data_IF_643034536994
#
_entry.id   IF_643034536994
#
_cell.length_a   1.000
_cell.length_b   1.000
_cell.length_c   1.000
_cell.angle_alpha   90.00
_cell.angle_beta   90.00
_cell.angle_gamma   90.00
#
_symmetry.space_group_name_H-M   'P 1'
#
loop_
_entity.id
_entity.type
_entity.pdbx_description
1 polymer ?
#
# COMPACT_ATOMS: atom_id res chain seq x y z
N UNK A 1 -0.34 -4.96 -19.27
CA UNK A 1 1.13 -5.44 -18.44
C UNK A 1 1.50 -6.58 -17.53
N UNK A 2 0.04 -7.54 -16.84
CA UNK A 2 0.30 -8.98 -16.92
C UNK A 2 0.76 -10.27 -17.89
N UNK A 3 0.62 -9.40 -19.02
CA UNK A 3 0.76 -10.82 -20.21
C UNK A 3 2.14 -10.38 -20.93
N UNK A 4 2.94 -9.56 -20.99
CA UNK A 4 4.10 -9.26 -21.89
C UNK A 4 4.95 -9.14 -21.55
N UNK A 5 5.69 -9.03 -20.02
CA UNK A 5 6.33 -8.34 -19.41
C UNK A 5 6.92 -9.33 -18.49
N UNK A 6 6.56 -10.79 -18.64
CA UNK A 6 7.15 -12.14 -17.47
C UNK A 6 6.41 -12.14 -16.35
N UNK A 7 7.44 -12.69 -15.53
CA UNK A 7 6.30 -12.80 -14.14
C UNK A 7 6.73 -11.25 -13.46
N UNK A 8 5.15 -11.09 -12.60
CA UNK A 8 5.04 -10.21 -11.86
C UNK A 8 4.63 -10.54 -10.76
N UNK A 9 5.73 -10.06 -9.67
CA UNK A 9 5.61 -10.05 -8.76
C UNK A 9 4.46 -9.80 -7.59
N UNK A 10 4.01 -8.10 -7.98
CA UNK A 10 3.45 -7.78 -7.34
C UNK A 10 2.92 -6.40 -7.82
N UNK A 11 1.38 -6.22 -7.74
CA UNK A 11 0.42 -5.09 -8.68
C UNK A 11 0.39 -4.06 -7.73
N UNK A 12 0.77 -2.99 -7.62
CA UNK A 12 0.40 -1.66 -6.55
C UNK A 12 -0.83 -0.83 -7.00
N UNK A 13 -1.83 -0.96 -6.31
CA UNK A 13 -2.97 -0.26 -6.34
C UNK A 13 -2.64 1.23 -5.45
N UNK A 14 -2.53 2.52 -5.49
CA UNK A 14 -2.37 3.79 -4.76
C UNK A 14 -3.77 3.79 -4.50
N UNK A 15 -3.72 4.34 -3.24
CA UNK A 15 -5.50 4.67 -2.53
C UNK A 15 -4.99 6.57 -2.46
N UNK A 16 -4.20 7.16 -3.19
CA UNK A 16 -4.19 8.56 -3.35
C UNK A 16 -4.99 9.06 -4.09
N UNK A 17 -5.64 10.30 -3.63
CA UNK A 17 -6.67 10.76 -4.92
C UNK A 17 -6.85 12.25 -4.48
N UNK A 18 -6.40 13.06 -5.30
CA UNK A 18 -6.46 14.28 -5.02
C UNK A 18 -7.51 15.01 -5.25
N UNK A 19 -8.56 14.65 -6.01
CA UNK A 19 -10.04 14.80 -6.94
C UNK A 19 -9.57 15.97 -7.76
N UNK A 20 -9.31 16.75 -7.91
CA UNK A 20 -8.82 18.00 -8.71
C UNK A 20 -7.81 17.76 -9.80
N UNK A 21 -8.08 17.59 -11.43
CA UNK A 21 -7.23 17.57 -12.54
C UNK A 21 -7.97 17.76 -13.91
N UNK A 22 -6.87 17.75 -15.01
CA UNK A 22 -6.89 18.16 -16.31
C UNK A 22 -8.38 17.59 -16.40
N UNK A 23 -8.25 16.08 -16.47
CA UNK A 23 -9.37 15.62 -17.03
C UNK A 23 -9.53 15.94 -18.33
N UNK A 24 -8.23 16.22 -19.72
CA UNK A 24 -8.81 16.11 -21.05
C UNK A 24 -9.49 17.58 -20.76
N UNK A 25 -9.02 18.62 -20.35
CA UNK A 25 -9.32 20.05 -20.17
C UNK A 25 -10.53 20.41 -20.09
N UNK A 26 -10.96 19.48 -18.87
CA UNK A 26 -12.33 19.59 -17.93
C UNK A 26 -11.61 20.85 -16.65
N UNK A 27 -10.50 20.56 -16.21
CA UNK A 27 -9.92 20.96 -14.83
C UNK A 27 -11.33 21.41 -13.66
N UNK A 28 -11.18 20.03 -13.47
CA UNK A 28 -12.41 19.91 -12.40
C UNK A 28 -12.35 19.17 -11.52
N UNK A 29 -13.08 18.53 -9.87
CA UNK A 29 -12.73 18.34 -8.91
C UNK A 29 -13.78 16.99 -9.39
N UNK A 30 -13.30 15.76 -9.23
CA UNK A 30 -13.80 14.57 -9.24
C UNK A 30 -14.02 14.06 -7.86
N UNK A 31 -15.28 13.82 -6.98
CA UNK A 31 -15.25 12.75 -5.77
C UNK A 31 -15.71 11.51 -6.10
N UNK A 32 -15.08 10.76 -5.81
CA UNK A 32 -15.83 8.94 -5.94
C UNK A 32 -15.72 8.42 -4.53
N UNK A 33 -16.12 7.48 -4.24
CA UNK A 33 -15.96 5.98 -3.61
C UNK A 33 -14.69 5.23 -3.90
N UNK A 34 -13.94 4.96 -3.56
CA UNK A 34 -12.94 4.20 -3.77
C UNK A 34 -13.09 2.89 -3.72
N UNK A 35 -13.95 2.49 -2.60
CA UNK A 35 -14.85 1.41 -2.33
C UNK A 35 -15.37 0.38 -3.43
N UNK A 36 -16.22 1.18 -3.91
CA UNK A 36 -17.29 1.15 -5.05
C UNK A 36 -17.14 1.35 -6.34
N UNK A 37 -16.08 2.86 -6.69
CA UNK A 37 -16.00 2.83 -7.82
C UNK A 37 -15.20 2.08 -8.86
N UNK A 38 -14.20 1.37 -8.83
CA UNK A 38 -13.22 0.79 -9.16
C UNK A 38 -13.50 -0.70 -9.35
N UNK A 39 -14.82 -1.32 -9.05
CA UNK A 39 -15.22 -2.61 -8.94
C UNK A 39 -13.85 -3.52 -9.22
N UNK A 40 -13.46 -3.93 -7.82
CA UNK A 40 -12.34 -4.11 -7.37
C UNK A 40 -12.68 -6.01 -7.49
N UNK A 41 -13.59 -6.81 -7.26
CA UNK A 41 -14.43 -7.82 -7.95
C UNK A 41 -14.00 -8.20 -9.06
N UNK A 42 -14.00 -7.78 -9.99
CA UNK A 42 -13.55 -7.93 -11.29
C UNK A 42 -12.36 -7.58 -11.84
N UNK A 43 -11.56 -6.92 -11.20
CA UNK A 43 -9.77 -6.28 -11.14
C UNK A 43 -9.59 -7.52 -10.48
N UNK A 44 -9.70 -8.17 -9.20
CA UNK A 44 -8.89 -8.98 -8.26
C UNK A 44 -9.19 -9.85 -9.63
N UNK A 45 -10.50 -10.84 -9.76
CA UNK A 45 -10.59 -11.77 -10.92
C UNK A 45 -9.30 -11.67 -12.18
N UNK A 46 -9.53 -10.56 -12.60
CA UNK A 46 -8.78 -10.73 -14.10
C UNK A 46 -7.12 -10.80 -13.71
N UNK A 47 -6.74 -9.96 -12.62
CA UNK A 47 -5.41 -10.11 -12.10
C UNK A 47 -5.21 -11.74 -11.95
N UNK A 48 -5.63 -12.44 -11.08
CA UNK A 48 -5.68 -13.91 -10.49
C UNK A 48 -5.43 -15.03 -12.09
N UNK A 49 -6.50 -14.37 -13.17
CA UNK A 49 -6.96 -15.52 -14.20
C UNK A 49 -5.18 -14.65 -15.10
N UNK A 50 -4.73 -13.64 -14.92
CA UNK A 50 -3.68 -13.52 -15.87
C UNK A 50 -2.19 -14.00 -15.50
N UNK A 51 -1.80 -13.95 -14.49
CA UNK A 51 -0.92 -13.77 -13.01
C UNK A 51 -1.14 -14.48 -11.98
N UNK A 52 -1.80 -15.56 -11.31
CA UNK A 52 -2.39 -16.39 -10.18
C UNK A 52 -1.43 -15.88 -9.02
N UNK A 53 -0.03 -15.42 -9.26
CA UNK A 53 1.11 -15.51 -8.19
C UNK A 53 1.81 -14.07 -7.91
N UNK A 54 1.01 -13.32 -8.78
CA UNK A 54 1.15 -11.83 -8.50
C UNK A 54 0.04 -11.46 -7.22
N UNK A 55 0.98 -11.28 -5.76
CA UNK A 55 0.47 -10.05 -4.74
C UNK A 55 -0.23 -8.84 -5.03
N UNK A 56 -1.11 -8.76 -4.19
CA UNK A 56 -1.87 -7.32 -4.81
C UNK A 56 -1.23 -6.27 -3.60
N UNK A 57 -1.25 -5.20 -3.63
CA UNK A 57 -0.99 -4.38 -2.16
C UNK A 57 -2.06 -2.70 -2.79
N UNK A 58 -2.73 -2.81 -1.88
CA UNK A 58 -3.62 -1.39 -2.00
C UNK A 58 -4.74 -1.91 -1.96
N UNK A 59 -5.67 -0.95 -2.47
CA UNK A 59 -7.69 -0.71 -2.29
C UNK A 59 -7.83 -2.12 -2.44
N UNK A 60 -8.87 -2.89 -1.68
CA UNK A 60 -9.76 -3.98 -2.32
C UNK A 60 -9.36 -5.10 -1.58
N UNK A 61 -9.70 -6.67 -1.87
CA UNK A 61 -9.15 -7.59 -0.88
C UNK A 61 -8.01 -7.76 -1.01
N UNK A 62 -6.83 -6.99 -0.92
CA UNK A 62 -5.72 -7.29 -1.34
C UNK A 62 -4.61 -8.20 -0.18
N UNK A 63 -3.58 -8.92 -0.38
CA UNK A 63 -2.69 -9.70 0.09
C UNK A 63 -1.67 -8.50 0.96
N UNK A 64 -1.41 -7.59 0.48
CA UNK A 64 -0.64 -6.28 0.81
C UNK A 64 -1.28 -5.23 1.62
N UNK A 65 -1.70 -4.40 2.33
CA UNK A 65 -1.84 -2.96 2.54
C UNK A 65 -0.61 -2.04 3.09
N UNK A 66 -1.11 -1.35 2.83
CA UNK A 66 -0.21 0.31 3.32
C UNK A 66 -0.01 0.02 4.58
N UNK A 67 1.66 0.36 5.38
CA UNK A 67 1.66 0.21 6.56
C UNK A 67 0.94 1.71 7.46
N UNK A 68 0.42 2.88 6.51
CA UNK A 68 -0.42 4.08 6.82
C UNK A 68 0.81 5.46 7.26
N UNK A 69 1.96 5.07 6.70
CA UNK A 69 3.15 6.73 6.91
C UNK A 69 3.52 6.26 5.53
N UNK A 70 4.12 7.16 5.14
CA UNK A 70 5.27 7.39 4.09
C UNK A 70 6.85 7.60 4.89
N UNK A 71 6.78 7.20 6.19
CA UNK A 71 8.10 7.22 6.77
C UNK A 71 8.89 5.95 7.02
N UNK A 72 8.57 4.84 6.27
CA UNK A 72 9.21 3.92 5.84
C UNK A 72 8.58 3.30 7.45
N UNK A 73 7.83 3.16 8.40
CA UNK A 73 7.91 2.95 9.46
C UNK A 73 6.45 2.04 10.16
N UNK A 74 6.46 0.86 10.66
CA UNK A 74 5.45 0.19 11.72
C UNK A 74 5.22 0.91 12.53
N UNK A 75 3.92 0.55 13.39
CA UNK A 75 3.98 0.67 14.56
C UNK A 75 4.95 -0.46 15.61
N UNK A 76 4.83 -0.27 17.02
CA UNK A 76 5.87 -0.95 17.80
C UNK A 76 5.44 -2.53 18.17
N UNK A 77 4.24 -1.85 18.24
CA UNK A 77 3.17 -3.32 18.43
C UNK A 77 2.76 -3.69 16.51
N UNK A 78 3.02 -4.92 16.20
CA UNK A 78 2.71 -4.99 14.42
C UNK A 78 2.00 -6.49 14.43
N UNK A 79 0.61 -6.53 13.70
CA UNK A 79 0.27 -7.93 13.61
C UNK A 79 0.25 -7.72 11.82
N UNK A 80 0.75 -8.63 11.29
CA UNK A 80 0.24 -8.92 10.18
C UNK A 80 -1.09 -9.61 9.47
N UNK A 81 -1.81 -9.16 10.90
CA UNK A 81 -3.54 -9.56 10.45
C UNK A 81 -4.26 -8.07 10.39
N UNK A 82 -5.21 -8.23 9.77
CA UNK A 82 -6.07 -7.51 9.13
C UNK A 82 -7.95 -7.61 9.44
N UNK A 83 -8.27 -6.58 10.23
CA UNK A 83 -10.07 -6.55 9.92
C UNK A 83 -10.52 -5.99 8.57
N UNK A 84 -9.73 -7.35 7.58
CA UNK A 84 -10.27 -6.72 5.97
C UNK A 84 -11.67 -6.10 5.99
N UNK A 85 -12.81 -7.53 6.30
CA UNK A 85 -14.20 -7.04 6.14
C UNK A 85 -14.51 -5.46 6.87
N UNK A 86 -13.63 -5.07 7.97
CA UNK A 86 -13.92 -3.53 8.41
C UNK A 86 -13.71 -2.92 7.15
N UNK A 87 -12.39 -2.81 6.88
CA UNK A 87 -11.64 -2.06 5.77
C UNK A 87 -12.30 -1.98 4.38
N UNK A 88 -12.99 -2.81 4.29
CA UNK A 88 -13.78 -2.72 2.39
C UNK A 88 -14.95 -2.14 3.15
N UNK A 89 -15.42 -2.11 3.97
CA UNK A 89 -16.92 -1.71 4.44
C UNK A 89 -16.24 -0.08 5.42
N UNK A 90 -14.78 0.61 4.80
CA UNK A 90 -14.78 1.63 4.98
C UNK A 90 -14.93 2.17 6.93
N UNK A 91 -14.71 1.04 7.40
CA UNK A 91 -14.68 1.48 9.09
C UNK A 91 -13.61 1.48 10.22
N UNK A 92 -12.36 0.67 8.95
CA UNK A 92 -10.96 0.69 9.79
C UNK A 92 -10.26 2.06 8.95
N UNK A 93 -9.62 2.94 9.75
CA UNK A 93 -9.02 3.90 9.62
C UNK A 93 -7.58 4.06 9.20
N UNK A 94 -6.82 4.60 8.17
CA UNK A 94 -5.37 4.48 7.95
C UNK A 94 -4.43 4.46 8.93
N UNK A 95 -4.83 4.96 10.18
CA UNK A 95 -3.74 4.82 10.97
C UNK A 95 -3.60 4.01 11.60
N UNK A 96 -4.68 2.80 11.58
CA UNK A 96 -4.89 1.52 12.35
C UNK A 96 -3.96 0.33 11.40
N UNK A 97 -3.73 0.83 10.04
CA UNK A 97 -2.75 0.23 9.34
C UNK A 97 -1.05 0.26 9.88
N UNK A 98 -0.69 0.75 10.59
CA UNK A 98 0.62 0.84 11.51
C UNK A 98 0.82 -0.22 12.39
N UNK A 99 -0.33 -0.85 13.25
CA UNK A 99 -0.33 -1.61 14.22
C UNK A 99 -1.31 -2.94 13.73
N UNK A 100 -1.54 -2.88 12.59
CA UNK A 100 -2.32 -3.83 12.10
C UNK A 100 -3.88 -4.04 13.46
N UNK A 101 -4.23 -5.72 13.47
CA UNK A 101 -5.48 -5.58 14.03
C UNK A 101 -5.32 -7.05 14.85
N UNK A 102 -4.95 -7.37 16.04
CA UNK A 102 -4.90 -8.64 17.07
C UNK A 102 -5.62 -10.02 16.27
N UNK A 103 -7.13 -9.13 16.82
CA UNK A 103 -8.77 -9.88 16.04
C UNK A 103 -8.68 -9.87 14.40
N UNK A 104 -7.84 -9.06 13.77
CA UNK A 104 -7.76 -9.44 12.31
C UNK A 104 -8.24 -11.19 11.47
N UNK A 105 -8.80 -11.36 10.78
CA UNK A 105 -9.73 -12.48 10.27
C UNK A 105 -8.81 -12.57 9.25
N UNK A 106 -7.87 -11.84 8.32
CA UNK A 106 -7.24 -12.36 7.35
C UNK A 106 -5.60 -11.57 7.32
N UNK A 107 -4.87 -12.70 6.77
CA UNK A 107 -3.26 -12.31 7.05
C UNK A 107 -3.07 -11.05 5.69
N UNK A 108 -3.06 -10.38 5.83
CA UNK A 108 -2.93 -8.50 5.05
C UNK A 108 -1.42 -7.97 5.28
N UNK A 109 -0.34 -8.16 4.56
CA UNK A 109 0.74 -7.30 5.17
C UNK A 109 1.20 -6.50 5.21
N UNK A 110 1.43 -5.18 6.16
CA UNK A 110 1.80 -4.05 6.49
C UNK A 110 2.93 -3.98 5.56
N UNK A 111 3.04 -3.06 4.04
CA UNK A 111 4.00 -2.85 3.35
C UNK A 111 4.49 -1.13 3.91
N UNK A 112 5.95 -0.91 4.24
CA UNK A 112 6.33 0.15 4.95
C UNK A 112 7.45 0.97 3.60
N UNK A 113 6.28 1.94 2.59
CA UNK A 113 7.02 2.57 1.69
C UNK A 113 7.54 3.94 2.36
N UNK A 114 9.21 4.33 1.65
CA UNK A 114 9.83 5.07 2.00
C UNK A 114 10.34 5.79 0.42
N UNK A 115 10.47 6.84 0.46
CA UNK A 115 11.32 7.70 -0.64
C UNK A 115 13.31 7.43 0.05
N UNK A 116 14.23 7.27 -0.81
CA UNK A 116 15.17 7.53 -0.18
C UNK A 116 16.00 9.19 -0.11
N UNK A 117 14.51 10.22 -0.36
CA UNK A 117 14.65 11.49 -0.92
C UNK A 117 13.51 11.94 0.03
N UNK A 118 13.40 13.40 0.29
CA UNK A 118 12.25 14.17 1.02
C UNK A 118 10.74 14.17 -0.04
N UNK A 119 10.46 13.40 -1.68
CA UNK A 119 9.77 13.48 -2.46
C UNK A 119 10.16 11.94 -3.27
N UNK A 120 9.32 11.61 -3.96
CA UNK A 120 9.19 10.28 -4.66
C UNK A 120 9.80 10.64 -6.24
N UNK A 121 9.81 11.32 -6.62
CA UNK A 121 9.99 12.01 -7.96
C UNK A 121 10.94 12.60 -7.54
N UNK A 122 12.11 12.53 -9.20
CA UNK A 122 13.19 13.24 -8.88
C UNK A 122 12.70 15.05 -9.11
N UNK A 123 13.55 15.67 -7.80
CA UNK A 123 13.81 17.12 -8.43
C UNK A 123 15.30 17.31 -7.99
N UNK A 124 15.51 18.23 -9.12
CA UNK A 124 17.28 19.42 -9.21
C UNK A 124 17.90 19.56 -7.43
N UNK A 125 16.86 20.31 -6.97
CA UNK A 125 17.26 20.67 -5.80
C UNK A 125 17.30 19.92 -4.22
N UNK A 126 16.43 18.69 -4.88
CA UNK A 126 16.42 17.84 -3.35
C UNK A 126 17.16 16.64 -3.60
N UNK A 127 18.75 17.09 -4.66
CA UNK A 127 19.54 16.25 -4.71
C UNK A 127 20.35 15.93 -3.26
N UNK A 128 20.27 17.06 -2.32
CA UNK A 128 20.57 16.94 -1.01
C UNK A 128 19.23 17.27 -0.18
N UNK A 129 19.05 16.45 1.16
CA UNK A 129 19.91 15.60 1.77
C UNK A 129 19.34 13.96 0.84
N UNK A 130 20.15 13.22 0.56
CA UNK A 130 19.75 11.45 0.35
C UNK A 130 19.68 11.28 1.63
N UNK A 131 18.27 10.43 1.95
CA UNK A 131 18.42 9.58 2.89
C UNK A 131 19.77 8.72 3.21
N UNK A 132 20.48 9.12 4.48
CA UNK A 132 21.70 8.34 4.75
C UNK A 132 21.63 7.05 5.14
N UNK A 133 22.35 5.65 4.93
CA UNK A 133 22.45 4.40 5.62
C UNK A 133 21.94 4.34 7.27
N UNK A 134 22.73 5.26 7.83
CA UNK A 134 22.41 5.30 9.39
C UNK A 134 21.30 5.84 9.34
N UNK A 135 20.11 6.74 8.87
CA UNK A 135 18.88 7.54 8.69
C UNK A 135 17.94 5.87 8.32
N UNK A 136 18.17 5.61 7.35
CA UNK A 136 17.73 4.12 6.85
C UNK A 136 17.77 3.36 8.19
N UNK A 137 18.65 2.87 8.66
CA UNK A 137 18.82 1.98 9.42
C UNK A 137 17.62 1.86 10.80
N UNK A 138 17.43 2.82 10.73
CA UNK A 138 16.58 3.27 11.75
C UNK A 138 14.75 2.54 11.12
N UNK A 139 14.60 3.02 10.02
CA UNK A 139 13.43 2.19 8.88
C UNK A 139 13.91 0.69 8.98
N UNK A 140 15.14 0.43 8.60
CA UNK A 140 15.26 -0.92 8.26
C UNK A 140 15.18 -2.15 10.24
N UNK A 141 15.40 -1.00 11.31
CA UNK A 141 15.33 -1.74 12.11
C UNK A 141 13.63 -1.97 12.40
N UNK A 142 12.69 -1.15 12.41
CA UNK A 142 11.64 -1.01 12.62
C UNK A 142 10.47 -1.81 11.69
N UNK A 143 10.81 -2.26 10.11
CA UNK A 143 9.99 -2.71 9.09
C UNK A 143 10.57 -4.32 9.37
N UNK A 144 11.41 -4.56 9.88
CA UNK A 144 11.81 -6.14 9.14
C UNK A 144 11.85 -6.68 11.43
N UNK A 145 10.84 -6.02 12.24
CA UNK A 145 10.70 -6.74 13.07
C UNK A 145 9.37 -7.88 12.55
N UNK A 146 9.90 -9.43 12.88
CA UNK A 146 8.91 -10.55 13.65
C UNK A 146 8.11 -11.00 12.97
N UNK A 147 7.68 -11.67 11.50
CA UNK A 147 7.13 -12.18 11.32
C UNK A 147 7.04 -13.81 12.26
N UNK A 148 6.63 -13.73 13.36
CA UNK A 148 6.91 -15.50 13.88
C UNK A 148 5.42 -15.41 13.82
N UNK A 149 5.91 -16.72 12.70
CA UNK A 149 4.71 -17.69 12.07
C UNK A 149 4.23 -18.64 13.66
N UNK A 150 3.18 -18.45 14.39
CA UNK A 150 2.56 -19.39 15.28
C UNK A 150 2.28 -20.69 14.57
N UNK A 151 2.60 -21.55 14.82
CA UNK A 151 2.45 -22.97 14.09
C UNK A 151 1.56 -24.02 15.03
#
# INVERSE_FOLDING_TARGET
MLTNYGYVFEMWFDGANGGEGYYAGANEIRKINTLDYYNWDETYKLIYQTALKTLVLGVGPSEARWIGNKEGRAGKTYWSLLRQKDELAGKVHYTEFMSGHEDGEKWVQGEADVSIRPGWFYHAVALNPVIHAGEVGGSDHVSFYKSSIAT
#
